data_IF_380426070748
#
_entry.id   IF_380426070748
#
_cell.length_a   1.000
_cell.length_b   1.000
_cell.length_c   1.000
_cell.angle_alpha   90.00
_cell.angle_beta   90.00
_cell.angle_gamma   90.00
#
_symmetry.space_group_name_H-M   'P 1'
#
loop_
_entity.id
_entity.type
_entity.pdbx_description
1 polymer ?
#
# COMPACT_ATOMS: atom_id res chain seq x y z
N UNK A 1 -6.03 1.30 7.63
CA UNK A 1 -5.05 2.29 7.82
C UNK A 1 -5.05 2.41 6.10
N UNK A 2 -4.34 3.61 5.72
CA UNK A 2 -4.07 3.70 4.32
C UNK A 2 -3.02 4.31 4.16
N UNK A 3 -1.92 3.59 3.20
CA UNK A 3 -0.41 3.76 3.41
C UNK A 3 -0.32 4.54 1.88
N UNK A 4 1.03 5.51 2.47
CA UNK A 4 1.43 6.04 1.31
C UNK A 4 2.31 6.17 0.20
N UNK A 5 3.09 6.25 -0.84
CA UNK A 5 4.03 5.95 -1.68
C UNK A 5 5.13 5.72 -0.64
N UNK A 6 5.76 6.49 0.24
CA UNK A 6 6.85 6.14 1.57
C UNK A 6 6.65 5.00 2.43
N UNK A 7 5.24 4.47 2.28
CA UNK A 7 5.61 3.75 3.39
C UNK A 7 4.87 2.65 2.59
N UNK A 8 4.64 2.28 1.30
CA UNK A 8 4.70 1.55 0.53
C UNK A 8 5.74 0.95 -0.22
N UNK A 9 6.87 1.81 -0.34
CA UNK A 9 8.73 2.35 -0.60
C UNK A 9 8.80 1.01 0.41
N UNK A 10 8.09 1.41 1.45
CA UNK A 10 9.32 0.94 2.99
C UNK A 10 8.93 -0.36 2.99
N UNK A 11 7.80 -0.74 2.99
CA UNK A 11 6.92 -2.16 3.30
C UNK A 11 7.33 -3.54 1.95
N UNK A 12 7.19 -2.73 0.68
CA UNK A 12 7.93 -2.98 -0.28
C UNK A 12 9.84 -3.68 -0.57
N UNK A 13 10.21 -2.62 0.02
CA UNK A 13 12.00 -2.76 -0.03
C UNK A 13 12.27 -2.10 -1.39
N UNK A 14 11.18 -1.21 -2.10
CA UNK A 14 11.24 -0.55 -3.71
C UNK A 14 11.79 0.59 -3.73
N UNK A 15 11.89 1.36 -5.14
CA UNK A 15 12.13 3.19 -5.30
C UNK A 15 10.55 3.36 -5.26
N UNK A 16 10.94 5.04 -4.89
CA UNK A 16 9.59 5.55 -4.76
C UNK A 16 8.85 5.82 -6.19
N UNK A 17 9.37 6.22 -7.32
CA UNK A 17 8.99 5.92 -8.80
C UNK A 17 8.22 3.97 -8.37
N UNK A 18 8.61 2.92 -8.06
CA UNK A 18 7.79 1.85 -8.52
C UNK A 18 6.61 1.74 -6.96
N UNK A 19 6.98 2.73 -6.07
CA UNK A 19 5.86 2.32 -4.76
C UNK A 19 4.45 3.34 -5.32
N UNK A 20 5.03 4.43 -6.18
CA UNK A 20 3.40 5.06 -6.97
C UNK A 20 3.15 3.86 -7.93
N UNK A 21 3.62 3.44 -8.69
CA UNK A 21 3.30 2.35 -9.82
C UNK A 21 2.60 1.24 -9.18
N UNK A 22 2.50 0.83 -8.10
CA UNK A 22 1.95 -0.25 -7.12
C UNK A 22 0.68 0.42 -6.81
N UNK A 23 0.66 1.83 -6.02
CA UNK A 23 -0.61 2.34 -5.73
C UNK A 23 -1.63 2.42 -7.15
N UNK A 24 -1.06 2.51 -8.15
CA UNK A 24 -1.76 2.95 -9.25
C UNK A 24 -2.51 1.82 -9.46
N UNK A 25 -1.61 0.87 -9.73
CA UNK A 25 -2.19 -0.85 -9.96
C UNK A 25 -2.79 -1.20 -9.00
N UNK A 26 -3.01 -1.62 -8.10
CA UNK A 26 -3.85 -1.74 -6.97
C UNK A 26 -4.97 -0.87 -6.87
N UNK A 27 -5.21 0.62 -7.23
CA UNK A 27 -6.18 1.40 -7.59
C UNK A 27 -6.90 1.22 -8.81
N UNK A 28 -6.29 1.06 -9.54
CA UNK A 28 -6.93 0.39 -10.80
C UNK A 28 -8.02 -1.17 -10.52
N UNK A 29 -7.15 -1.93 -10.48
CA UNK A 29 -7.57 -2.94 -9.20
C UNK A 29 -9.05 -2.67 -8.42
N UNK A 30 -8.64 -1.81 -7.51
CA UNK A 30 -10.23 -1.61 -6.51
C UNK A 30 -11.22 -1.08 -7.29
N UNK A 31 -11.07 -0.30 -8.25
CA UNK A 31 -11.68 0.90 -9.21
C UNK A 31 -12.62 -0.36 -9.65
N UNK A 32 -11.90 -1.33 -10.64
CA UNK A 32 -12.87 -2.80 -11.51
C UNK A 32 -13.18 -3.04 -10.66
N UNK A 33 -13.04 -3.52 -9.19
CA UNK A 33 -14.13 -3.74 -8.00
C UNK A 33 -15.51 -3.39 -7.65
N UNK A 34 -15.10 -2.44 -8.08
CA UNK A 34 -16.38 -1.66 -7.34
C UNK A 34 -16.08 -0.21 -6.53
N UNK A 35 -14.87 -0.30 -5.97
CA UNK A 35 -14.55 0.24 -4.84
C UNK A 35 -14.29 1.55 -5.32
N UNK A 36 -14.10 2.68 -4.44
CA UNK A 36 -13.83 4.26 -4.50
C UNK A 36 -12.09 3.84 -4.05
N UNK A 37 -11.60 4.92 -4.36
CA UNK A 37 -9.64 5.01 -4.27
C UNK A 37 -9.53 6.36 -4.24
N UNK A 38 -8.47 6.56 -3.41
CA UNK A 38 -7.84 8.38 -3.43
C UNK A 38 -6.47 7.97 -3.74
N UNK A 39 -6.14 8.70 -4.63
CA UNK A 39 -4.59 8.99 -5.79
C UNK A 39 -3.57 8.74 -4.54
N UNK A 40 -2.46 8.06 -4.74
CA UNK A 40 -1.74 8.38 -3.82
C UNK A 40 -1.64 7.66 -2.77
N UNK A 41 -2.59 6.99 -2.20
CA UNK A 41 -3.17 6.04 -0.90
C UNK A 41 -3.76 5.03 -1.57
N UNK A 42 -3.22 3.83 -0.55
CA UNK A 42 -4.12 2.25 -0.83
C UNK A 42 -4.23 2.01 0.60
N UNK A 43 -5.08 1.11 0.55
CA UNK A 43 -5.57 -0.02 2.12
C UNK A 43 -4.41 -0.77 2.29
N UNK A 44 -4.05 -1.00 3.96
CA UNK A 44 -2.90 -1.38 3.62
C UNK A 44 -3.58 -3.21 3.73
N UNK A 45 -4.69 -3.35 4.20
CA UNK A 45 -5.42 -4.44 3.59
C UNK A 45 -4.70 -5.18 2.55
N UNK A 46 -5.83 -4.48 1.28
CA UNK A 46 -5.33 -4.73 0.39
C UNK A 46 -4.32 -4.64 -0.44
N UNK A 47 -2.94 -4.40 0.25
CA UNK A 47 -1.71 -4.13 -0.11
C UNK A 47 -1.18 -5.82 0.21
N UNK A 48 -1.19 -5.55 1.59
CA UNK A 48 -1.04 -6.76 2.22
C UNK A 48 -1.73 -8.58 1.55
N UNK A 49 -2.62 -8.08 1.42
CA UNK A 49 -3.48 -9.65 0.67
C UNK A 49 -3.22 -10.16 -0.66
N UNK A 50 -3.15 -8.60 -1.25
CA UNK A 50 -2.54 -8.68 -2.95
C UNK A 50 -1.02 -9.26 -2.93
N UNK A 51 -0.09 -8.67 -1.92
CA UNK A 51 1.41 -9.13 -2.35
C UNK A 51 1.44 -10.95 -1.15
N UNK A 52 0.25 -11.44 -0.88
CA UNK A 52 0.37 -12.08 0.42
C UNK A 52 1.37 -11.93 1.43
N UNK A 53 1.14 -10.32 2.12
CA UNK A 53 1.82 -10.47 2.88
C UNK A 53 1.57 -10.51 4.55
N UNK A 54 2.16 -10.36 5.68
CA UNK A 54 1.57 -10.22 6.74
C UNK A 54 1.14 -9.25 7.22
N UNK A 55 -0.64 -9.10 7.31
CA UNK A 55 -0.89 -7.37 7.42
C UNK A 55 -0.61 -6.90 9.23
N UNK A 56 0.01 -7.19 10.13
CA UNK A 56 0.29 -7.15 11.24
C UNK A 56 1.30 -6.81 11.27
N UNK A 57 2.53 -7.55 9.85
CA UNK A 57 3.51 -6.76 9.97
C UNK A 57 3.91 -5.77 9.74
N UNK A 58 2.70 -5.18 8.50
CA UNK A 58 2.90 -4.34 8.01
C UNK A 58 2.10 -3.12 9.07
N UNK A 59 1.35 -3.50 9.51
CA UNK A 59 0.83 -2.39 11.00
C UNK A 59 2.26 -1.97 11.93
N UNK A 60 3.31 -3.06 12.32
CA UNK A 60 4.34 -2.84 12.93
C UNK A 60 5.52 -1.96 12.32
N UNK A 61 5.70 -2.23 10.85
CA UNK A 61 6.90 -1.15 10.14
C UNK A 61 5.87 0.31 10.33
N UNK A 62 4.83 0.43 9.96
CA UNK A 62 4.27 1.91 9.81
C UNK A 62 4.15 2.94 11.08
N UNK A 63 3.83 1.71 12.49
CA UNK A 63 4.02 2.31 13.56
C UNK A 63 5.31 2.90 13.95
N UNK A 64 6.34 1.97 13.81
CA UNK A 64 7.92 2.55 13.44
C UNK A 64 8.37 3.71 13.00
N UNK A 65 7.61 3.63 12.00
CA UNK A 65 8.37 5.30 10.88
C UNK A 65 7.11 6.27 11.29
N UNK A 66 6.33 6.33 11.83
CA UNK A 66 5.47 7.24 12.16
C UNK A 66 5.87 8.06 14.20
N UNK A 67 7.05 7.06 14.59
CA UNK A 67 7.99 7.46 15.89
C UNK A 67 9.00 8.14 15.65
#
# INVERSE_FOLDING_TARGET
>A
MLLRADDVKQILNVSQAMSYKVIRILNEELKKDGYLTIQGRIPADYLATRYKLDEEEIKKQVAIIEK
#
